data_IF_689315226435
#
_entry.id   IF_689315226435
#
_cell.length_a   1.000
_cell.length_b   1.000
_cell.length_c   1.000
_cell.angle_alpha   90.00
_cell.angle_beta   90.00
_cell.angle_gamma   90.00
#
_symmetry.space_group_name_H-M   'P 1'
#
loop_
_entity.id
_entity.type
_entity.pdbx_description
1 polymer ?
#
# COMPACT_ATOMS: atom_id res chain seq x y z
N UNK A 1 48.73 -88.32 29.53
CA UNK A 1 48.40 -87.29 30.81
C UNK A 1 48.74 -86.53 30.07
N UNK A 2 47.58 -85.70 28.99
CA UNK A 2 46.25 -84.74 29.29
C UNK A 2 46.72 -83.66 30.15
N UNK A 3 46.56 -82.50 29.45
CA UNK A 3 45.31 -81.86 28.43
C UNK A 3 46.24 -80.64 27.73
N UNK A 4 45.85 -80.17 26.38
CA UNK A 4 46.33 -78.94 25.82
C UNK A 4 44.81 -77.70 26.31
N UNK A 5 45.26 -76.94 26.14
CA UNK A 5 44.60 -75.78 26.84
C UNK A 5 44.41 -74.65 25.71
N UNK A 6 43.71 -74.26 25.03
CA UNK A 6 43.59 -73.46 24.03
C UNK A 6 43.92 -71.58 24.09
N UNK A 7 44.83 -70.99 23.69
CA UNK A 7 44.26 -69.41 24.57
C UNK A 7 42.95 -69.19 23.82
N UNK A 8 41.91 -68.58 24.66
CA UNK A 8 40.31 -67.63 24.39
C UNK A 8 40.85 -66.35 24.08
N UNK A 9 40.93 -66.16 22.39
CA UNK A 9 41.37 -64.60 22.28
C UNK A 9 40.06 -64.36 21.37
N UNK A 10 39.31 -64.99 20.92
CA UNK A 10 38.06 -64.42 19.99
C UNK A 10 36.70 -63.86 20.67
N UNK A 11 37.14 -62.97 22.25
CA UNK A 11 36.14 -61.61 22.59
C UNK A 11 36.38 -60.54 22.27
N UNK A 12 37.45 -60.11 21.89
CA UNK A 12 37.67 -58.70 21.69
C UNK A 12 37.37 -57.63 20.59
N UNK A 13 37.01 -58.66 19.62
CA UNK A 13 36.74 -57.92 18.05
C UNK A 13 35.32 -57.66 18.09
N UNK A 14 34.46 -58.84 18.84
CA UNK A 14 32.96 -57.98 19.12
C UNK A 14 32.68 -56.87 19.69
N UNK A 15 33.17 -57.21 21.04
CA UNK A 15 33.13 -55.87 21.85
C UNK A 15 33.27 -54.74 21.41
N UNK A 16 34.23 -54.33 20.82
CA UNK A 16 34.44 -53.04 19.68
C UNK A 16 33.57 -52.78 18.82
N UNK A 17 32.88 -53.84 18.16
CA UNK A 17 31.98 -53.21 17.31
C UNK A 17 30.78 -52.87 17.88
N UNK A 18 30.74 -53.62 19.16
CA UNK A 18 29.57 -52.91 20.20
C UNK A 18 29.30 -51.68 20.17
N UNK A 19 30.46 -51.17 20.99
CA UNK A 19 30.80 -49.80 21.03
C UNK A 19 30.52 -49.12 19.94
N UNK A 20 31.10 -49.16 18.82
CA UNK A 20 31.28 -48.33 17.81
C UNK A 20 29.11 -48.35 17.54
N UNK A 21 28.39 -49.36 17.40
CA UNK A 21 27.24 -49.25 17.38
C UNK A 21 26.75 -48.11 17.88
N UNK A 22 27.10 -48.22 19.42
CA UNK A 22 26.61 -47.72 20.37
C UNK A 22 26.91 -45.91 20.25
N UNK A 23 28.06 -45.80 19.83
CA UNK A 23 28.90 -44.39 19.74
C UNK A 23 27.70 -43.82 18.42
N UNK A 24 27.47 -44.69 17.32
CA UNK A 24 26.61 -44.38 16.19
C UNK A 24 25.69 -44.10 16.28
N UNK A 25 24.64 -44.82 17.32
CA UNK A 25 23.63 -44.36 17.82
C UNK A 25 23.28 -43.48 18.46
N UNK A 26 24.70 -43.30 19.18
CA UNK A 26 24.28 -41.75 20.29
C UNK A 26 24.52 -40.86 19.11
N UNK A 27 25.46 -40.81 18.42
CA UNK A 27 25.44 -39.58 17.74
C UNK A 27 24.34 -39.13 16.70
N UNK A 28 23.45 -40.16 16.51
CA UNK A 28 22.59 -40.09 15.53
C UNK A 28 21.13 -39.58 15.81
N UNK A 29 20.78 -39.78 16.88
CA UNK A 29 20.43 -39.21 18.31
C UNK A 29 20.69 -37.79 18.63
N UNK A 30 21.61 -37.58 19.12
CA UNK A 30 22.15 -36.11 19.42
C UNK A 30 21.84 -35.30 17.81
N UNK A 31 22.42 -35.97 16.89
CA UNK A 31 21.98 -35.00 15.38
C UNK A 31 20.50 -35.02 14.75
N UNK A 32 19.78 -35.82 15.63
CA UNK A 32 18.20 -35.67 15.54
C UNK A 32 17.19 -34.81 16.44
N UNK A 33 18.06 -34.87 17.54
CA UNK A 33 17.58 -33.52 18.72
C UNK A 33 18.04 -32.09 18.11
N UNK A 34 19.20 -31.92 17.62
CA UNK A 34 19.63 -31.09 17.05
C UNK A 34 18.56 -30.27 15.73
N UNK A 35 18.03 -31.34 15.00
CA UNK A 35 17.17 -30.95 14.15
C UNK A 35 15.44 -30.74 14.44
N UNK A 36 15.30 -31.85 15.40
CA UNK A 36 14.28 -31.37 15.82
C UNK A 36 14.03 -30.06 16.36
N UNK A 37 15.51 -29.39 17.36
CA UNK A 37 15.46 -28.02 17.66
C UNK A 37 15.46 -26.61 16.75
N UNK A 38 16.05 -27.30 15.55
CA UNK A 38 16.16 -26.28 14.17
C UNK A 38 15.06 -26.34 14.09
N UNK A 39 14.38 -27.41 13.77
CA UNK A 39 12.54 -27.37 12.97
C UNK A 39 12.23 -26.31 13.55
N UNK A 40 12.11 -27.04 14.93
CA UNK A 40 10.88 -26.00 15.74
C UNK A 40 11.28 -24.53 16.22
N UNK A 41 12.30 -24.13 16.16
CA UNK A 41 12.57 -23.15 15.98
C UNK A 41 12.58 -22.28 14.96
N UNK A 42 12.07 -23.00 13.75
CA UNK A 42 12.16 -22.40 12.11
C UNK A 42 10.57 -22.32 12.11
N UNK A 43 9.66 -23.08 12.79
CA UNK A 43 8.33 -23.16 13.00
C UNK A 43 7.89 -22.50 13.54
N UNK A 44 8.57 -21.87 14.59
CA UNK A 44 7.93 -20.97 15.51
C UNK A 44 8.30 -19.29 14.80
N UNK A 45 9.55 -19.17 14.14
CA UNK A 45 10.01 -18.23 13.18
C UNK A 45 8.71 -17.58 12.45
N UNK A 46 8.37 -18.67 11.60
CA UNK A 46 7.53 -19.14 10.48
C UNK A 46 5.99 -18.39 10.84
N UNK A 47 5.79 -19.54 12.18
CA UNK A 47 3.97 -18.66 12.67
C UNK A 47 4.44 -17.20 12.82
N UNK A 48 5.91 -16.70 13.63
CA UNK A 48 5.42 -15.35 14.21
C UNK A 48 5.22 -14.60 12.36
N UNK A 49 6.07 -14.79 11.66
CA UNK A 49 6.22 -14.06 10.17
C UNK A 49 4.85 -13.92 10.13
N UNK A 50 4.14 -15.42 10.14
CA UNK A 50 2.82 -14.94 9.35
C UNK A 50 1.72 -14.42 9.99
N UNK A 51 1.87 -14.24 11.45
CA UNK A 51 0.67 -13.30 12.57
C UNK A 51 1.30 -11.95 12.30
N UNK A 52 2.35 -11.42 11.70
CA UNK A 52 3.19 -10.21 11.45
C UNK A 52 2.28 -9.89 9.84
N UNK A 53 2.22 -11.07 8.75
CA UNK A 53 1.54 -10.88 7.53
C UNK A 53 0.07 -10.48 7.74
N UNK A 54 -0.20 -11.03 8.57
CA UNK A 54 -2.13 -11.12 8.88
C UNK A 54 -2.27 -9.70 9.22
N UNK A 55 -1.51 -9.24 10.59
CA UNK A 55 -1.20 -7.96 10.51
C UNK A 55 -1.02 -6.70 9.23
N UNK A 56 -0.44 -6.76 8.89
CA UNK A 56 0.27 -6.00 8.08
C UNK A 56 -0.92 -6.02 6.86
N UNK A 57 -1.66 -6.96 6.30
CA UNK A 57 -3.08 -7.50 5.47
C UNK A 57 -4.06 -6.40 6.37
N UNK A 58 -4.59 -6.74 7.61
CA UNK A 58 -5.14 -6.22 8.06
C UNK A 58 -5.28 -4.66 8.01
N UNK A 59 -4.25 -3.75 8.34
CA UNK A 59 -3.61 -2.52 8.35
C UNK A 59 -3.58 -1.80 6.95
N UNK A 60 -3.08 -2.78 6.18
CA UNK A 60 -3.31 -2.03 4.80
C UNK A 60 -4.99 -2.08 4.15
N UNK A 61 -5.65 -2.47 4.65
CA UNK A 61 -7.03 -2.93 4.02
C UNK A 61 -7.70 -1.97 5.14
N UNK A 62 -7.56 -1.79 6.31
CA UNK A 62 -8.44 -0.86 6.91
C UNK A 62 -7.74 0.87 6.26
N UNK A 63 -6.47 1.18 5.66
CA UNK A 63 -5.87 2.58 5.50
C UNK A 63 -6.27 2.32 3.68
N UNK A 64 -6.61 1.57 3.12
CA UNK A 64 -7.06 1.78 1.56
C UNK A 64 -8.21 1.59 2.03
N UNK A 65 -8.89 0.84 2.55
CA UNK A 65 -10.58 1.24 2.78
C UNK A 65 -11.06 2.71 3.05
N UNK A 66 -10.38 2.99 4.08
CA UNK A 66 -10.44 4.34 4.72
C UNK A 66 -10.22 5.47 3.36
N UNK A 67 -9.03 5.44 2.79
CA UNK A 67 -8.65 6.31 1.07
C UNK A 67 -10.05 6.06 0.45
N UNK A 68 -10.18 5.17 0.17
CA UNK A 68 -11.85 4.75 -0.69
C UNK A 68 -12.81 5.78 -0.26
N UNK A 69 -13.22 5.46 1.24
CA UNK A 69 -14.40 6.09 1.68
C UNK A 69 -14.12 7.52 1.95
N UNK A 70 -13.19 8.01 1.85
CA UNK A 70 -12.72 9.75 1.81
C UNK A 70 -12.74 9.82 0.50
N UNK A 71 -12.19 9.48 -0.32
CA UNK A 71 -12.07 9.73 -2.03
C UNK A 71 -13.70 9.33 -2.60
N UNK A 72 -14.49 8.72 -1.91
CA UNK A 72 -16.19 8.62 -2.02
C UNK A 72 -17.06 9.37 -1.51
N UNK A 73 -16.53 10.22 -0.17
CA UNK A 73 -17.13 11.42 0.01
C UNK A 73 -16.82 12.53 -0.65
N UNK A 74 -15.07 12.74 -1.01
CA UNK A 74 -15.58 13.78 -1.77
C UNK A 74 -15.57 13.83 -2.86
N UNK A 75 -15.83 12.73 -3.50
CA UNK A 75 -16.39 12.63 -5.12
C UNK A 75 -18.42 12.54 -4.77
N UNK A 76 -18.44 13.08 -3.73
CA UNK A 76 -19.83 12.99 -2.88
C UNK A 76 -19.67 14.31 -3.02
N UNK A 77 -19.07 15.41 -3.38
CA UNK A 77 -19.33 17.22 -4.05
C UNK A 77 -20.37 17.42 -4.86
N UNK A 78 -21.50 17.55 -3.79
CA UNK A 78 -22.77 17.72 -4.50
C UNK A 78 -22.54 18.38 -5.69
N UNK A 79 -22.85 18.19 -6.85
CA UNK A 79 -22.93 18.79 -7.92
C UNK A 79 -24.40 18.90 -8.08
N UNK A 80 -24.79 20.21 -7.78
CA UNK A 80 -26.47 20.46 -7.84
C UNK A 80 -26.90 20.95 -9.21
N UNK A 81 -27.56 19.84 -9.90
CA UNK A 81 -27.93 19.64 -10.77
C UNK A 81 -29.61 20.36 -11.07
N UNK A 82 -29.49 20.93 -11.75
CA UNK A 82 -30.64 21.40 -12.11
C UNK A 82 -31.82 20.74 -11.88
N UNK A 83 -31.84 19.39 -12.04
CA UNK A 83 -33.06 18.55 -12.31
C UNK A 83 -32.73 17.88 -10.59
N UNK A 84 -32.20 18.03 -9.91
CA UNK A 84 -32.07 17.70 -8.48
C UNK A 84 -32.49 18.94 -7.26
N UNK A 85 -31.84 19.86 -8.09
CA UNK A 85 -32.79 20.82 -7.23
C UNK A 85 -34.49 21.46 -7.64
N UNK A 86 -34.41 20.94 -8.88
CA UNK A 86 -36.17 20.75 -8.75
C UNK A 86 -36.94 20.09 -8.59
N UNK A 87 -36.13 18.56 -8.24
CA UNK A 87 -37.13 17.51 -7.66
C UNK A 87 -36.96 17.82 -5.77
N UNK A 88 -36.08 18.21 -5.39
CA UNK A 88 -35.74 18.65 -4.19
C UNK A 88 -36.89 20.03 -3.76
N UNK A 89 -36.50 21.03 -4.25
CA UNK A 89 -37.55 22.27 -4.26
C UNK A 89 -38.39 22.14 -5.57
N UNK A 90 -40.13 22.32 -5.57
CA UNK A 90 -40.99 22.34 -6.45
C UNK A 90 -41.18 23.71 -7.23
N UNK A 91 -40.57 24.96 -6.59
CA UNK A 91 -40.37 26.16 -7.03
C UNK A 91 -39.44 26.77 -6.73
N UNK A 92 -38.88 27.75 -7.52
CA UNK A 92 -37.51 28.29 -7.53
C UNK A 92 -37.52 29.34 -6.22
N UNK A 93 -38.76 29.61 -5.90
CA UNK A 93 -39.24 30.27 -4.72
C UNK A 93 -38.93 29.73 -3.31
N UNK A 94 -39.28 28.54 -3.10
CA UNK A 94 -38.44 28.01 -2.08
C UNK A 94 -37.48 27.77 -2.01
N UNK A 95 -36.70 27.48 -3.13
CA UNK A 95 -35.07 27.21 -3.09
C UNK A 95 -34.64 28.19 -2.74
N UNK A 96 -35.11 29.32 -3.04
CA UNK A 96 -34.53 30.93 -2.91
C UNK A 96 -34.66 31.80 -1.37
N UNK A 97 -35.73 30.69 -1.02
CA UNK A 97 -36.28 30.97 0.70
C UNK A 97 -35.22 30.22 1.37
N UNK A 98 -35.01 28.71 0.92
CA UNK A 98 -34.10 27.60 1.88
C UNK A 98 -32.79 28.07 1.85
N UNK A 99 -31.87 28.14 0.31
CA UNK A 99 -31.02 28.84 0.50
C UNK A 99 -30.14 30.23 0.72
N UNK A 100 -31.50 31.16 1.27
CA UNK A 100 -31.38 32.46 1.45
C UNK A 100 -30.80 33.32 0.00
N UNK A 101 -30.43 32.57 -0.76
CA UNK A 101 -29.62 33.49 -2.23
C UNK A 101 -30.65 34.29 -2.97
N UNK A 102 -30.37 35.46 -3.72
CA UNK A 102 -30.65 36.44 -4.75
C UNK A 102 -30.56 35.88 -6.03
N UNK A 103 -31.11 34.52 -6.17
CA UNK A 103 -30.97 34.56 -8.37
C UNK A 103 -32.30 34.30 -8.61
N UNK A 104 -32.37 34.62 -9.84
CA UNK A 104 -33.11 35.10 -10.75
C UNK A 104 -33.73 33.89 -11.82
N UNK A 105 -32.59 32.59 -12.02
CA UNK A 105 -33.04 31.08 -12.92
C UNK A 105 -32.24 30.18 -11.62
N UNK A 106 -32.65 29.11 -12.51
CA UNK A 106 -32.18 27.52 -11.85
C UNK A 106 -30.90 27.24 -11.83
N UNK A 107 -30.08 27.47 -13.26
CA UNK A 107 -28.77 27.70 -13.72
C UNK A 107 -28.06 28.21 -12.52
N UNK A 108 -28.50 29.71 -12.40
CA UNK A 108 -27.85 30.51 -11.56
C UNK A 108 -28.01 29.71 -10.08
N UNK A 109 -28.81 29.38 -9.44
CA UNK A 109 -28.72 28.85 -8.37
C UNK A 109 -27.58 27.76 -8.06
N UNK A 110 -28.04 26.61 -9.24
CA UNK A 110 -27.15 25.71 -9.57
C UNK A 110 -25.63 26.28 -9.28
N UNK A 111 -25.08 27.17 -10.21
CA UNK A 111 -23.85 27.41 -10.11
C UNK A 111 -23.29 28.00 -9.15
N UNK A 112 -24.39 28.55 -8.63
CA UNK A 112 -23.49 29.76 -6.99
C UNK A 112 -23.43 28.66 -6.08
N UNK A 113 -24.56 27.23 -6.07
CA UNK A 113 -24.28 26.31 -4.95
C UNK A 113 -23.00 25.46 -5.11
N UNK A 114 -23.15 25.11 -6.55
CA UNK A 114 -21.48 24.86 -6.45
C UNK A 114 -20.17 25.79 -6.70
N UNK A 115 -20.24 26.74 -6.84
CA UNK A 115 -19.36 27.78 -6.31
C UNK A 115 -18.98 27.91 -5.29
N UNK A 116 -20.52 27.95 -4.56
CA UNK A 116 -20.18 28.09 -2.82
C UNK A 116 -19.49 26.55 -2.09
N UNK A 117 -19.66 26.00 -2.97
CA UNK A 117 -19.18 24.18 -2.31
C UNK A 117 -17.35 24.37 -2.60
N UNK A 118 -17.47 24.96 -3.27
CA UNK A 118 -16.14 25.00 -3.71
C UNK A 118 -15.10 25.97 -2.65
N UNK A 119 -15.71 26.97 -2.22
CA UNK A 119 -15.49 27.75 -1.25
C UNK A 119 -14.97 27.39 0.33
N UNK A 120 -15.80 26.56 0.59
CA UNK A 120 -15.65 26.28 2.13
C UNK A 120 -14.91 25.47 2.73
N UNK A 121 -13.56 25.19 1.80
CA UNK A 121 -12.59 23.99 2.27
C UNK A 121 -11.13 24.70 2.80
N UNK A 122 -11.13 26.17 2.60
CA UNK A 122 -10.02 27.06 2.82
C UNK A 122 -9.95 27.96 4.09
N UNK A 123 -10.63 28.27 4.97
CA UNK A 123 -10.80 28.55 6.40
C UNK A 123 -11.40 27.37 7.81
N UNK A 124 -9.65 26.98 7.57
CA UNK A 124 -9.40 26.11 8.78
C UNK A 124 -8.35 24.97 8.67
N UNK A 125 -7.01 25.22 8.96
CA UNK A 125 -5.78 24.52 9.61
C UNK A 125 -4.79 25.47 9.19
N UNK A 126 -4.63 26.14 10.06
CA UNK A 126 -3.32 27.17 11.36
C UNK A 126 -2.53 26.05 11.23
N UNK A 127 -1.03 26.28 10.92
CA UNK A 127 -0.11 26.60 11.57
C UNK A 127 0.22 27.52 10.80
N UNK A 128 1.62 28.27 11.03
CA UNK A 128 2.49 28.96 10.66
C UNK A 128 3.64 27.98 10.26
N UNK A 129 3.94 28.81 9.09
CA UNK A 129 6.01 28.81 9.08
C UNK A 129 6.16 29.41 7.66
N UNK A 130 6.50 31.00 7.66
CA UNK A 130 7.98 31.28 6.73
C UNK A 130 8.37 30.48 5.94
N UNK A 131 8.16 31.20 4.63
CA UNK A 131 8.73 32.54 3.96
C UNK A 131 10.25 31.59 2.85
N UNK A 132 10.07 31.80 1.60
CA UNK A 132 11.42 32.17 0.78
C UNK A 132 11.37 32.49 -0.73
N UNK A 133 11.44 33.31 -1.40
CA UNK A 133 11.98 33.77 -2.36
C UNK A 133 11.11 33.10 -3.68
N UNK A 134 10.59 34.56 -4.44
CA UNK A 134 10.71 34.90 -5.88
C UNK A 134 10.76 34.28 -7.25
N UNK A 135 10.36 34.74 -7.87
CA UNK A 135 10.18 35.37 -9.29
C UNK A 135 10.69 34.68 -10.43
N UNK A 136 10.24 34.06 -11.43
CA UNK A 136 9.71 35.40 -12.26
C UNK A 136 8.84 34.83 -13.88
N UNK A 137 8.74 36.03 -14.35
CA UNK A 137 7.07 35.89 -15.21
C UNK A 137 7.58 35.32 -16.65
N UNK A 138 6.94 34.34 -17.25
CA UNK A 138 6.05 34.60 -18.60
C UNK A 138 5.46 33.68 -19.14
N UNK A 139 3.98 34.40 -20.01
CA UNK A 139 3.08 34.05 -20.76
C UNK A 139 2.60 32.71 -21.58
N UNK A 140 1.55 32.86 -21.13
CA UNK A 140 0.41 32.28 -22.33
C UNK A 140 0.20 31.88 -24.13
N UNK A 141 0.29 30.20 -22.97
CA UNK A 141 -0.52 29.58 -24.65
C UNK A 141 -1.86 28.81 -23.99
N UNK A 142 -2.66 29.08 -24.69
CA UNK A 142 -4.16 28.60 -24.57
C UNK A 142 -4.27 27.09 -24.94
N UNK A 143 -4.06 26.31 -23.83
CA UNK A 143 -5.14 25.24 -23.85
C UNK A 143 -5.86 25.29 -22.19
N UNK A 144 -6.89 24.64 -22.72
CA UNK A 144 -8.18 24.78 -21.42
C UNK A 144 -7.84 23.06 -20.81
N UNK A 145 -7.20 22.74 -20.24
CA UNK A 145 -7.00 21.81 -19.21
C UNK A 145 -6.66 22.57 -17.66
N UNK A 146 -8.13 22.55 -17.34
CA UNK A 146 -8.72 22.99 -16.44
C UNK A 146 -8.27 22.41 -15.20
N UNK A 147 -7.68 21.98 -14.63
CA UNK A 147 -7.50 21.43 -12.81
C UNK A 147 -6.91 19.60 -12.93
N UNK A 148 -5.70 19.62 -13.75
CA UNK A 148 -4.94 18.26 -13.16
C UNK A 148 -3.13 19.21 -12.79
N UNK A 149 -3.93 19.87 -11.25
CA UNK A 149 -2.55 20.63 -10.37
C UNK A 149 -1.30 20.00 -10.82
N UNK A 150 -0.48 20.66 -11.23
CA UNK A 150 1.16 19.85 -11.81
C UNK A 150 1.44 18.83 -11.07
N UNK A 151 1.37 17.89 -10.74
CA UNK A 151 1.43 16.99 -9.89
C UNK A 151 3.49 16.77 -10.05
N UNK A 152 4.01 17.42 -9.13
CA UNK A 152 5.41 17.35 -9.71
C UNK A 152 5.81 15.68 -8.40
N UNK A 153 6.02 14.96 -9.28
CA UNK A 153 6.47 13.36 -8.58
C UNK A 153 8.24 13.62 -8.21
N UNK A 154 8.32 13.81 -6.81
CA UNK A 154 9.51 13.25 -6.85
C UNK A 154 10.09 11.91 -6.92
N UNK A 155 10.95 11.63 -7.66
CA UNK A 155 11.73 10.20 -8.22
C UNK A 155 12.83 10.43 -6.61
N UNK A 156 13.09 9.00 -6.43
CA UNK A 156 14.23 8.60 -6.21
C UNK A 156 15.89 8.73 -6.68
N UNK A 157 16.61 8.47 -6.32
CA UNK A 157 18.04 9.27 -7.19
C UNK A 157 18.27 8.09 -8.00
N UNK A 158 18.62 6.77 -7.53
CA UNK A 158 18.26 5.78 -8.29
C UNK A 158 17.79 5.48 -9.29
N UNK A 159 16.10 6.05 -9.34
CA UNK A 159 14.97 5.85 -10.13
C UNK A 159 15.00 7.52 -11.27
N UNK A 160 15.55 8.18 -10.57
CA UNK A 160 16.18 9.87 -11.76
C UNK A 160 16.85 9.60 -12.34
N UNK A 161 18.09 8.43 -11.84
CA UNK A 161 19.27 8.00 -13.06
C UNK A 161 18.21 7.31 -14.03
N UNK A 162 17.40 6.60 -13.57
CA UNK A 162 17.26 5.76 -14.79
C UNK A 162 15.98 6.45 -15.95
N UNK A 163 15.13 7.43 -15.21
CA UNK A 163 13.97 8.29 -15.78
C UNK A 163 14.98 9.84 -15.41
N UNK A 164 15.68 10.07 -16.39
CA UNK A 164 16.35 11.55 -16.73
C UNK A 164 15.50 13.03 -16.55
N UNK A 165 14.47 12.59 -17.39
CA UNK A 165 13.38 13.43 -17.85
C UNK A 165 12.20 13.25 -17.46
N UNK A 166 11.08 14.23 -17.90
CA UNK A 166 9.57 13.81 -17.88
C UNK A 166 9.31 13.12 -18.81
N UNK A 167 9.91 13.20 -20.25
CA UNK A 167 9.47 12.47 -21.50
C UNK A 167 9.56 10.59 -21.18
N UNK A 168 10.36 10.41 -20.55
CA UNK A 168 11.25 8.69 -20.28
C UNK A 168 9.79 8.64 -19.80
N UNK A 169 9.17 9.17 -18.34
CA UNK A 169 8.29 8.58 -17.43
C UNK A 169 7.03 8.62 -17.76
N UNK A 170 6.57 9.70 -18.90
CA UNK A 170 5.66 9.26 -19.47
C UNK A 170 5.18 8.58 -20.54
N UNK A 171 6.68 8.20 -21.11
CA UNK A 171 6.14 6.74 -22.30
C UNK A 171 6.35 5.71 -21.52
N UNK A 172 7.42 5.68 -20.14
CA UNK A 172 6.84 4.18 -19.53
C UNK A 172 5.45 4.21 -18.58
N UNK A 173 4.66 5.04 -18.46
CA UNK A 173 3.60 5.29 -17.93
C UNK A 173 2.16 4.70 -19.23
N UNK A 174 2.62 5.70 -20.14
CA UNK A 174 2.36 5.12 -21.31
C UNK A 174 2.56 3.89 -21.81
N UNK A 175 3.65 2.89 -21.24
CA UNK A 175 3.69 1.86 -22.08
C UNK A 175 3.33 0.80 -21.31
N UNK A 176 3.11 0.96 -19.58
CA UNK A 176 2.19 0.36 -18.42
C UNK A 176 1.15 0.23 -19.33
N UNK A 177 0.33 1.62 -18.93
CA UNK A 177 -0.75 1.47 -19.96
C UNK A 177 -1.20 0.67 -21.12
N UNK A 178 -0.41 0.94 -21.94
CA UNK A 178 -0.60 -0.32 -23.14
C UNK A 178 -0.26 -2.15 -23.01
N UNK A 179 0.12 -1.90 -21.91
CA UNK A 179 0.73 -3.23 -21.67
C UNK A 179 -0.91 -4.38 -21.17
N UNK A 180 -1.11 -4.05 -19.54
CA UNK A 180 -2.47 -3.67 -18.73
C UNK A 180 -3.34 -3.88 -19.80
N UNK A 181 -3.59 -3.02 -21.02
CA UNK A 181 -4.62 -2.83 -21.65
C UNK A 181 -4.81 -4.43 -22.30
N UNK A 182 -3.87 -4.47 -22.63
CA UNK A 182 -3.48 -5.66 -23.75
C UNK A 182 -3.81 -6.91 -22.87
N UNK A 183 -3.74 -7.03 -21.69
CA UNK A 183 -3.71 -7.95 -21.34
C UNK A 183 -5.44 -8.35 -20.97
N UNK A 184 -6.47 -7.66 -21.18
CA UNK A 184 -7.65 -7.71 -20.83
C UNK A 184 -8.16 -8.30 -22.25
#
# INVERSE_FOLDING_TARGET
MSKKSLPTTQKKGKARLADQIRSIADRLNQETDVQIQATSRILGAAAQIAENHDRLITEVVDMVESDLNVEKQVSQKHIYSIDILKQQFQTLRDAKIHFKLKVSSWESLANKLNAASCQTTIIQNKPQSNQGLADTNMTNSKYNFNNVEKLTVFLEPDVAEMFPNSEAVNEALRFLIRVTRKNR
#
